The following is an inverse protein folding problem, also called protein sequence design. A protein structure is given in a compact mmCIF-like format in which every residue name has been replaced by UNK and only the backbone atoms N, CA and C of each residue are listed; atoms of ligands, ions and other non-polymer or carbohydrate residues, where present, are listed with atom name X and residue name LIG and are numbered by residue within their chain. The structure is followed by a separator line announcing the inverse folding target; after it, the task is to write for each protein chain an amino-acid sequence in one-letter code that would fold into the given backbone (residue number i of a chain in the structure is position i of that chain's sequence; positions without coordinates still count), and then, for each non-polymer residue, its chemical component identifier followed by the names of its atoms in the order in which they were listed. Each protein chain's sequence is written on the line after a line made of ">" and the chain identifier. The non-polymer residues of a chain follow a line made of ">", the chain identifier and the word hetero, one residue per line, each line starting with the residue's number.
data_IF_177915357990
#
_entry.id   IF_177915357990
#
_cell.length_a   1.000
_cell.length_b   1.000
_cell.length_c   1.000
_cell.angle_alpha   90.00
_cell.angle_beta   90.00
_cell.angle_gamma   90.00
#
_symmetry.space_group_name_H-M   'P 1'
#
loop_
_entity.id
_entity.type
_entity.pdbx_description
1 polymer ?
#
# COMPACT_ATOMS: atom_id res chain seq x y z
N UNK A 1 -31.68 0.30 -8.93
CA UNK A 1 -31.17 0.47 -8.80
C UNK A 1 -30.42 0.39 -8.73
N UNK A 2 -30.38 0.57 -8.54
CA UNK A 2 -30.04 0.49 -8.25
C UNK A 2 -28.97 0.42 -8.33
N UNK A 3 -28.92 0.50 -8.14
CA UNK A 3 -28.12 0.99 -7.49
C UNK A 3 -27.24 1.07 -7.96
N UNK A 4 -27.35 0.26 -7.52
CA UNK A 4 -26.42 0.27 -7.16
C UNK A 4 -25.32 -0.25 -7.26
N UNK A 5 -26.06 0.36 -6.99
CA UNK A 5 -25.07 -0.16 -6.83
C UNK A 5 -24.01 -0.29 -6.97
N UNK A 6 -24.52 -0.39 -7.21
CA UNK A 6 -23.22 0.28 -6.92
C UNK A 6 -22.50 0.77 -7.03
N UNK A 7 -22.53 0.57 -6.78
CA UNK A 7 -21.62 1.21 -6.00
C UNK A 7 -21.08 0.61 -5.56
N UNK A 8 -20.80 0.04 -5.12
CA UNK A 8 -20.43 -0.60 -4.45
C UNK A 8 -18.98 -0.57 -4.63
N UNK A 9 -18.67 -0.76 -5.66
CA UNK A 9 -17.22 -1.11 -6.06
C UNK A 9 -16.18 0.14 -6.23
N UNK A 10 -16.85 0.96 -6.34
CA UNK A 10 -15.83 1.99 -6.15
C UNK A 10 -15.46 2.29 -4.23
N UNK A 11 -15.78 1.62 -3.38
CA UNK A 11 -15.10 1.65 -2.31
C UNK A 11 -14.34 0.81 -2.43
N UNK A 12 -14.03 -0.47 -3.22
CA UNK A 12 -12.88 -0.93 -2.89
C UNK A 12 -11.44 -0.53 -2.77
N UNK A 13 -10.98 0.13 -2.36
CA UNK A 13 -9.22 0.80 -2.25
C UNK A 13 -8.46 -0.22 -3.16
N UNK A 14 -8.03 1.10 -4.13
CA UNK A 14 -6.71 0.08 -4.95
C UNK A 14 -5.41 0.85 -4.01
N UNK A 15 -4.68 -0.44 -4.19
CA UNK A 15 -2.98 0.16 -3.23
C UNK A 15 -3.16 -0.35 -2.15
N UNK A 16 -2.40 0.35 -1.35
CA UNK A 16 -2.21 -0.02 -0.07
C UNK A 16 -2.72 1.12 0.82
N UNK A 17 -3.87 1.14 1.63
CA UNK A 17 -4.36 2.19 1.78
C UNK A 17 -3.73 2.65 3.55
N UNK A 18 -3.01 1.93 4.18
CA UNK A 18 -2.02 1.91 5.12
C UNK A 18 -0.33 2.13 5.46
N UNK A 19 -0.30 1.38 3.70
CA UNK A 19 1.16 2.13 3.93
C UNK A 19 1.21 2.95 4.69
N UNK A 20 0.93 4.59 3.97
CA UNK A 20 1.91 5.39 4.29
C UNK A 20 1.75 5.38 6.47
N UNK A 21 0.60 5.68 6.88
CA UNK A 21 0.72 5.50 8.45
C UNK A 21 1.89 4.68 8.82
N UNK A 22 1.87 3.44 7.96
CA UNK A 22 2.73 2.24 8.56
C UNK A 22 4.06 2.64 8.48
N UNK A 23 4.80 3.19 6.99
CA UNK A 23 5.82 3.77 6.68
C UNK A 23 6.27 5.00 7.47
N UNK A 24 5.02 5.91 8.32
CA UNK A 24 5.38 7.08 9.03
C UNK A 24 5.52 6.35 10.30
N UNK A 25 4.83 5.67 10.81
CA UNK A 25 5.48 5.29 12.29
C UNK A 25 6.50 4.61 12.60
N UNK A 26 7.28 3.86 11.21
CA UNK A 26 8.98 3.36 11.45
C UNK A 26 9.47 4.34 10.47
N UNK A 27 8.95 6.07 10.84
CA UNK A 27 10.08 6.92 10.68
C UNK A 27 10.95 7.15 9.64
N UNK A 28 10.39 6.12 8.40
CA UNK A 28 10.78 6.03 6.77
C UNK A 28 10.23 7.32 6.41
N UNK A 29 11.14 7.75 5.50
CA UNK A 29 10.82 8.36 4.34
C UNK A 29 10.44 7.62 3.40
N UNK A 30 10.14 8.18 2.25
CA UNK A 30 9.45 7.43 0.75
C UNK A 30 11.16 6.56 -0.15
N UNK A 31 12.17 7.65 0.28
CA UNK A 31 13.72 7.02 -0.20
C UNK A 31 13.78 5.91 0.48
N UNK A 32 13.95 5.88 2.01
CA UNK A 32 14.39 5.42 2.70
C UNK A 32 13.56 3.81 2.52
N UNK A 33 12.09 3.79 2.15
CA UNK A 33 11.39 3.11 2.34
C UNK A 33 11.70 2.25 0.92
N UNK A 34 12.00 2.92 -0.37
CA UNK A 34 12.33 2.07 -1.28
C UNK A 34 13.80 1.86 -1.64
N UNK A 35 14.54 2.13 -0.87
CA UNK A 35 16.20 1.54 -0.40
C UNK A 35 15.86 0.20 0.13
N UNK A 36 15.19 0.35 1.22
CA UNK A 36 15.25 -0.91 1.95
C UNK A 36 14.17 -2.18 1.34
N UNK A 37 13.37 -1.90 0.40
CA UNK A 37 12.78 -2.85 -0.06
C UNK A 37 13.09 -3.59 -1.70
N UNK A 38 14.03 -2.33 -2.23
CA UNK A 38 13.99 -2.09 -3.74
C UNK A 38 12.99 -1.92 -4.52
N UNK A 39 11.92 -1.38 -4.26
CA UNK A 39 10.88 -0.95 -4.40
C UNK A 39 10.96 0.58 -5.28
N UNK A 40 10.75 1.04 -6.27
CA UNK A 40 11.17 2.26 -6.71
C UNK A 40 10.00 3.19 -5.86
N UNK A 41 10.88 4.28 -5.57
CA UNK A 41 9.79 5.30 -4.72
C UNK A 41 8.62 5.87 -5.74
N UNK A 42 8.22 5.55 -6.94
CA UNK A 42 7.33 6.36 -7.96
C UNK A 42 6.13 5.22 -7.61
N UNK A 43 6.65 4.01 -7.92
CA UNK A 43 5.83 2.39 -7.33
C UNK A 43 5.42 2.89 -5.78
N UNK A 44 6.08 2.81 -5.00
CA UNK A 44 5.44 3.34 -3.42
C UNK A 44 4.28 4.37 -3.10
N UNK A 45 5.12 5.54 -3.56
CA UNK A 45 3.87 6.40 -4.26
C UNK A 45 2.52 6.29 -4.24
N UNK A 46 2.58 5.22 -5.85
CA UNK A 46 1.24 4.86 -6.38
C UNK A 46 0.62 4.19 -5.19
N UNK A 47 1.34 3.23 -4.91
CA UNK A 47 0.81 2.65 -3.92
C UNK A 47 0.33 3.14 -2.52
N UNK A 48 0.62 4.10 -2.12
CA UNK A 48 0.05 4.79 -1.17
C UNK A 48 -1.16 5.85 -1.11
N UNK A 49 -1.25 6.30 -2.36
CA UNK A 49 -2.32 6.86 -3.34
C UNK A 49 -3.07 5.95 -4.39
N UNK A 50 -2.79 4.63 -4.33
CA UNK A 50 -4.07 3.87 -5.00
C UNK A 50 -4.25 4.60 -6.21
N UNK A 51 -2.97 4.81 -6.34
CA UNK A 51 -3.22 4.19 -8.18
C UNK A 51 -2.39 3.41 -8.53
N UNK A 52 -2.02 2.54 -7.84
CA UNK A 52 -1.30 1.21 -8.33
C UNK A 52 -1.96 -0.05 -7.57
N UNK A 53 -2.29 -0.84 -7.83
CA UNK A 53 -2.42 -1.73 -6.82
C UNK A 53 -0.96 -3.02 -6.76
N UNK A 54 -0.41 -3.26 -5.68
CA UNK A 54 0.53 -4.08 -5.16
C UNK A 54 0.61 -5.59 -5.51
N UNK A 55 1.92 -5.66 -5.96
CA UNK A 55 2.05 -7.69 -6.47
C UNK A 55 2.42 -8.03 -5.18
N UNK A 56 1.96 -9.48 -4.86
CA UNK A 56 2.27 -10.32 -4.29
C UNK A 56 3.62 -9.75 -3.15
N UNK A 57 4.61 -9.93 -4.46
CA UNK A 57 5.95 -9.77 -3.60
C UNK A 57 6.07 -8.42 -2.79
N UNK A 58 5.57 -7.34 -3.34
CA UNK A 58 5.74 -6.33 -3.06
C UNK A 58 5.42 -6.10 -1.44
N UNK A 59 3.57 -6.52 -1.24
CA UNK A 59 3.20 -6.94 -0.06
C UNK A 59 4.32 -7.56 0.83
N UNK A 60 4.52 -8.98 0.36
CA UNK A 60 5.51 -9.11 1.19
C UNK A 60 7.12 -8.77 1.75
N UNK A 61 7.71 -7.54 0.52
CA UNK A 61 8.54 -7.20 0.95
C UNK A 61 8.44 -5.34 2.04
N UNK A 62 7.41 -5.06 1.90
CA UNK A 62 6.68 -4.15 2.50
C UNK A 62 6.61 -4.59 3.67
N UNK A 63 5.86 -5.37 4.38
CA UNK A 63 5.05 -5.94 5.62
C UNK A 63 6.74 -6.64 6.07
N UNK A 64 7.13 -7.13 5.71
CA UNK A 64 9.06 -7.24 5.81
C UNK A 64 9.96 -6.13 6.36
N UNK A 65 9.64 -5.05 6.14
CA UNK A 65 10.88 -4.34 6.19
C UNK A 65 10.09 -3.43 7.73
N UNK A 66 8.62 -2.84 6.95
CA UNK A 66 7.84 -2.41 8.21
C UNK A 66 7.18 -3.27 10.11
N UNK A 67 7.93 -4.39 9.93
CA UNK A 67 7.84 -5.47 10.81
C UNK A 67 6.15 -5.61 11.00
N UNK A 68 4.91 -5.45 10.13
CA UNK A 68 3.83 -6.04 10.49
C UNK A 68 3.28 -7.15 9.44
N UNK A 69 2.40 -7.66 10.12
CA UNK A 69 1.73 -8.70 9.07
C UNK A 69 1.15 -8.15 7.64
N UNK A 70 1.30 -9.04 6.73
CA UNK A 70 0.58 -8.53 5.30
C UNK A 70 -0.64 -8.46 5.91
N UNK A 71 -1.38 -8.43 6.32
CA UNK A 71 -2.76 -8.01 6.22
C UNK A 71 -2.56 -6.75 6.91
N UNK A 72 -1.76 -5.76 7.65
CA UNK A 72 -2.18 -5.02 8.21
C UNK A 72 -1.84 -3.57 6.93
N UNK A 73 -1.28 -4.19 5.74
CA UNK A 73 -1.69 -3.34 4.66
C UNK A 73 -2.13 -3.52 3.73
N UNK A 74 -3.07 -4.53 3.71
CA UNK A 74 -4.25 -4.93 2.33
C UNK A 74 -5.40 -4.48 3.24
N UNK A 75 -5.50 -4.40 4.66
CA UNK A 75 -7.28 -4.18 4.89
C UNK A 75 -7.83 -3.38 4.95
#
# INVERSE_FOLDING_TARGET
>A
MKHHALKQRSIKPHGLPHLRTLRQRKGLSLGQLAELTGIRRDTITHLENGREDPQPYQVKLLARVLDVPQLDLVS
#
